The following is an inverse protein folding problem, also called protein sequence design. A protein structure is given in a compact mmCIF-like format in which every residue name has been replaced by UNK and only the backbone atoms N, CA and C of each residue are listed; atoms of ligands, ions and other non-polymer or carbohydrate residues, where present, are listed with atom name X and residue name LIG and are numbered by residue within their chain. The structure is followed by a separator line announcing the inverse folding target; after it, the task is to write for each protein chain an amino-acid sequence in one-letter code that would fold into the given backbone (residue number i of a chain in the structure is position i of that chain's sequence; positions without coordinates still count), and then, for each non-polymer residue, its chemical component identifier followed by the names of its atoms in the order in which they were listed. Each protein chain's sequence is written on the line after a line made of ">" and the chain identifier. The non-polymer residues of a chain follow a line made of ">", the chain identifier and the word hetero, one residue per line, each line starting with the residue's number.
data_IF_871931718462
#
_entry.id   IF_871931718462
#
_cell.length_a   1.000
_cell.length_b   1.000
_cell.length_c   1.000
_cell.angle_alpha   90.00
_cell.angle_beta   90.00
_cell.angle_gamma   90.00
#
_symmetry.space_group_name_H-M   'P 1'
#
loop_
_entity.id
_entity.type
_entity.pdbx_description
1 polymer ?
#
# COMPACT_ATOMS: atom_id res chain seq x y z
N UNK A 1 -52.17 -22.41 -61.43
CA UNK A 1 -53.05 -21.32 -60.58
C UNK A 1 -51.89 -21.84 -58.67
N UNK A 2 -51.44 -20.85 -58.86
CA UNK A 2 -51.41 -19.61 -57.23
C UNK A 2 -51.54 -20.55 -56.24
N UNK A 3 -50.42 -20.46 -55.85
CA UNK A 3 -50.02 -19.10 -54.32
C UNK A 3 -50.60 -19.44 -53.46
N UNK A 4 -49.98 -20.23 -52.30
CA UNK A 4 -49.46 -19.47 -51.09
C UNK A 4 -48.22 -19.58 -50.41
N UNK A 5 -47.49 -18.26 -50.61
CA UNK A 5 -46.36 -17.87 -50.06
C UNK A 5 -47.11 -17.55 -48.47
N UNK A 6 -47.08 -18.33 -47.60
CA UNK A 6 -47.12 -17.45 -46.17
C UNK A 6 -45.70 -17.47 -45.78
N UNK A 7 -44.78 -16.64 -46.80
CA UNK A 7 -44.30 -15.83 -45.55
C UNK A 7 -45.10 -14.34 -45.21
N UNK A 8 -45.40 -14.96 -43.87
CA UNK A 8 -46.14 -14.03 -42.94
C UNK A 8 -45.61 -14.36 -41.21
N UNK A 9 -44.58 -14.24 -41.02
CA UNK A 9 -44.00 -13.98 -39.29
C UNK A 9 -43.51 -13.25 -39.32
N UNK A 10 -43.62 -11.81 -39.60
CA UNK A 10 -42.67 -10.59 -39.71
C UNK A 10 -42.21 -10.76 -38.12
N UNK A 11 -41.16 -9.71 -37.41
CA UNK A 11 -40.43 -9.90 -36.68
C UNK A 11 -41.15 -9.50 -35.33
N UNK A 12 -42.29 -8.97 -35.45
CA UNK A 12 -43.81 -8.92 -34.83
C UNK A 12 -44.24 -10.51 -34.18
N UNK A 13 -44.66 -11.15 -35.27
CA UNK A 13 -44.95 -13.00 -34.45
C UNK A 13 -44.33 -13.66 -34.22
N UNK A 14 -42.77 -13.59 -34.71
CA UNK A 14 -41.64 -14.47 -34.19
C UNK A 14 -41.33 -13.89 -32.52
N UNK A 15 -41.60 -12.54 -31.93
CA UNK A 15 -41.74 -11.96 -30.49
C UNK A 15 -42.99 -12.87 -29.94
N UNK A 16 -43.86 -12.57 -30.78
CA UNK A 16 -45.25 -12.86 -29.91
C UNK A 16 -46.27 -13.21 -31.01
N UNK A 17 -46.41 -14.49 -31.26
CA UNK A 17 -47.71 -15.12 -31.73
C UNK A 17 -48.99 -15.43 -30.87
N UNK A 18 -49.76 -14.42 -30.87
CA UNK A 18 -51.05 -14.44 -30.07
C UNK A 18 -51.92 -15.42 -30.59
N UNK A 19 -52.04 -15.70 -31.59
CA UNK A 19 -52.81 -17.15 -32.26
C UNK A 19 -52.47 -18.38 -31.26
N UNK A 20 -51.21 -18.66 -31.02
CA UNK A 20 -50.84 -20.16 -30.36
C UNK A 20 -50.79 -19.96 -29.02
N UNK A 21 -50.42 -18.47 -28.70
CA UNK A 21 -49.93 -18.07 -27.44
C UNK A 21 -48.34 -18.54 -27.05
N UNK A 22 -47.40 -18.01 -28.14
CA UNK A 22 -46.16 -18.50 -28.06
C UNK A 22 -45.39 -17.74 -27.99
N UNK A 23 -44.58 -17.10 -27.28
CA UNK A 23 -43.44 -16.54 -26.87
C UNK A 23 -41.81 -16.91 -27.26
N UNK A 24 -41.56 -16.34 -28.61
CA UNK A 24 -40.04 -16.93 -29.13
C UNK A 24 -40.16 -18.30 -29.72
N UNK A 25 -41.42 -18.64 -29.84
CA UNK A 25 -41.19 -19.91 -29.93
C UNK A 25 -41.81 -20.77 -29.24
N UNK A 26 -42.04 -20.45 -27.95
CA UNK A 26 -42.39 -21.34 -27.02
C UNK A 26 -43.50 -21.20 -26.28
N UNK A 27 -44.50 -22.29 -25.77
CA UNK A 27 -45.68 -21.83 -24.76
C UNK A 27 -45.23 -20.78 -23.43
N UNK A 28 -45.64 -20.58 -23.04
CA UNK A 28 -45.60 -19.71 -21.64
C UNK A 28 -45.25 -21.03 -20.25
N UNK A 29 -46.10 -22.11 -21.00
CA UNK A 29 -46.10 -23.35 -20.00
C UNK A 29 -44.41 -23.89 -20.16
N UNK A 30 -44.44 -23.95 -20.96
CA UNK A 30 -42.62 -24.52 -21.61
C UNK A 30 -41.40 -23.31 -20.79
N UNK A 31 -41.89 -22.33 -21.40
CA UNK A 31 -41.24 -21.16 -20.40
C UNK A 31 -41.22 -21.03 -18.86
N UNK A 32 -42.44 -21.30 -18.50
CA UNK A 32 -42.00 -21.40 -17.30
C UNK A 32 -41.60 -22.89 -16.49
N UNK A 33 -41.26 -24.08 -17.19
CA UNK A 33 -40.71 -25.53 -17.01
C UNK A 33 -39.32 -25.17 -16.98
N UNK A 34 -38.68 -24.41 -18.24
CA UNK A 34 -37.61 -24.13 -18.61
C UNK A 34 -36.61 -23.19 -17.61
N UNK A 35 -37.45 -21.99 -17.09
CA UNK A 35 -37.20 -21.42 -16.16
C UNK A 35 -37.00 -21.64 -14.50
N UNK A 36 -38.12 -22.71 -13.89
CA UNK A 36 -37.95 -23.34 -13.13
C UNK A 36 -37.05 -24.35 -12.77
N UNK A 37 -36.47 -25.32 -13.87
CA UNK A 37 -35.27 -26.33 -14.20
C UNK A 37 -34.26 -25.00 -13.96
N UNK A 38 -33.52 -24.32 -14.55
CA UNK A 38 -33.00 -23.03 -14.64
C UNK A 38 -32.67 -22.95 -12.84
N UNK A 39 -33.46 -22.13 -12.20
CA UNK A 39 -33.39 -21.55 -11.35
C UNK A 39 -33.32 -22.39 -9.99
N UNK A 40 -33.81 -23.89 -10.41
CA UNK A 40 -33.11 -25.11 -9.15
C UNK A 40 -31.86 -25.23 -9.62
N UNK A 41 -31.28 -25.47 -10.96
CA UNK A 41 -30.19 -26.16 -11.40
C UNK A 41 -29.39 -25.18 -10.78
N UNK A 42 -29.26 -23.81 -10.97
CA UNK A 42 -28.37 -22.91 -10.54
C UNK A 42 -28.33 -22.61 -9.21
N UNK A 43 -29.59 -22.91 -8.65
CA UNK A 43 -29.38 -22.87 -6.72
C UNK A 43 -29.03 -23.86 -6.66
N UNK A 44 -28.72 -25.17 -7.26
CA UNK A 44 -27.92 -26.27 -6.49
C UNK A 44 -26.42 -26.16 -6.79
N UNK A 45 -26.40 -25.94 -8.01
CA UNK A 45 -24.99 -25.52 -8.73
C UNK A 45 -24.06 -24.31 -7.81
N UNK A 46 -24.67 -23.14 -7.23
CA UNK A 46 -24.61 -22.19 -6.40
C UNK A 46 -24.23 -22.86 -4.80
N UNK A 47 -24.86 -23.58 -4.40
CA UNK A 47 -24.73 -24.84 -3.38
C UNK A 47 -23.66 -25.13 -3.22
N UNK A 48 -23.20 -26.25 -4.59
CA UNK A 48 -21.99 -26.90 -4.18
C UNK A 48 -21.15 -25.80 -4.48
N UNK A 49 -20.84 -24.80 -5.19
CA UNK A 49 -20.00 -23.46 -5.06
C UNK A 49 -20.09 -23.10 -3.81
N UNK A 50 -20.68 -22.63 -2.80
CA UNK A 50 -20.60 -22.15 -1.64
C UNK A 50 -19.71 -23.48 -0.82
N UNK A 51 -20.61 -24.53 -0.77
CA UNK A 51 -19.98 -25.75 0.01
C UNK A 51 -18.12 -25.62 -0.57
N UNK A 52 -18.05 -25.50 -1.86
CA UNK A 52 -16.61 -25.84 -2.02
C UNK A 52 -15.75 -24.83 -1.41
N UNK A 53 -16.19 -23.20 -1.28
CA UNK A 53 -15.82 -22.44 -0.77
C UNK A 53 -15.81 -22.26 1.13
N UNK A 54 -16.59 -23.31 1.38
CA UNK A 54 -16.85 -23.08 3.04
C UNK A 54 -15.40 -24.35 3.20
N UNK A 55 -15.67 -25.01 2.86
CA UNK A 55 -14.41 -26.16 2.80
C UNK A 55 -12.92 -25.59 2.91
N UNK A 56 -12.60 -25.05 1.58
CA UNK A 56 -11.69 -24.06 1.40
C UNK A 56 -11.26 -23.36 2.68
N UNK A 57 -12.33 -22.35 3.18
CA UNK A 57 -12.03 -21.48 4.36
C UNK A 57 -11.65 -22.50 5.71
N UNK A 58 -11.98 -23.48 6.01
CA UNK A 58 -11.93 -23.90 7.08
C UNK A 58 -10.56 -24.82 7.24
N UNK A 59 -9.96 -24.66 5.24
CA UNK A 59 -8.17 -25.21 5.81
C UNK A 59 -7.10 -23.68 5.99
N UNK A 60 -8.06 -22.42 6.31
CA UNK A 60 -7.09 -21.53 6.22
C UNK A 60 -7.30 -20.44 7.78
N UNK A 61 -5.66 -20.65 8.24
CA UNK A 61 -6.21 -19.49 9.15
C UNK A 61 -5.97 -18.13 9.60
N UNK A 62 -7.06 -17.56 10.32
CA UNK A 62 -7.41 -16.41 10.38
C UNK A 62 -6.18 -15.30 10.47
N UNK A 63 -5.45 -15.91 11.00
CA UNK A 63 -3.91 -15.12 12.03
C UNK A 63 -2.78 -14.94 10.93
N UNK A 64 -2.26 -16.22 9.73
CA UNK A 64 -1.42 -15.66 8.92
C UNK A 64 -1.61 -16.62 7.93
N UNK A 65 -1.33 -16.06 7.20
CA UNK A 65 -1.91 -16.35 5.12
C UNK A 65 -0.91 -17.73 4.96
N UNK A 66 -1.60 -18.61 4.49
CA UNK A 66 -0.63 -19.67 4.41
C UNK A 66 0.69 -19.54 3.35
N UNK A 67 0.54 -18.82 2.48
CA UNK A 67 1.95 -18.28 1.61
C UNK A 67 2.13 -16.80 1.70
N UNK A 68 3.57 -16.93 1.69
CA UNK A 68 4.38 -15.22 1.54
C UNK A 68 4.98 -15.17 0.73
N UNK A 69 5.10 -15.94 -0.34
CA UNK A 69 6.73 -16.06 -1.61
C UNK A 69 6.02 -15.00 -2.26
N UNK A 70 4.59 -14.76 -2.67
CA UNK A 70 4.89 -13.26 -3.35
C UNK A 70 4.74 -12.27 -2.67
N UNK A 71 4.88 -12.17 -1.34
CA UNK A 71 5.02 -10.99 -0.92
C UNK A 71 6.48 -10.40 0.02
N UNK A 72 7.52 -11.61 -0.24
CA UNK A 72 9.21 -11.45 -0.08
C UNK A 72 9.64 -11.19 -1.65
N UNK A 73 10.76 -10.32 -1.71
CA UNK A 73 11.02 -9.08 -0.70
C UNK A 73 9.99 -8.21 -0.48
N UNK A 74 10.06 -7.26 0.94
CA UNK A 74 9.12 -6.44 1.05
C UNK A 74 9.27 -5.37 -0.17
N UNK A 75 7.99 -4.59 -0.21
CA UNK A 75 8.28 -3.38 -1.11
C UNK A 75 8.54 -1.86 0.01
N UNK A 76 8.90 -1.14 -0.79
CA UNK A 76 8.68 0.45 -0.30
C UNK A 76 8.26 1.36 -0.72
N UNK A 77 7.30 2.24 -0.23
CA UNK A 77 6.40 3.10 -0.37
C UNK A 77 6.52 4.43 0.20
N UNK A 78 6.38 5.41 -0.44
CA UNK A 78 5.88 6.81 -0.27
C UNK A 78 4.98 7.71 0.08
N UNK A 79 4.76 8.10 0.50
CA UNK A 79 3.33 9.35 0.58
C UNK A 79 4.04 10.59 0.11
N UNK A 80 3.13 11.78 -0.46
CA UNK A 80 2.44 11.29 -0.67
C UNK A 80 2.23 10.29 -2.27
N UNK A 81 1.36 9.48 -2.47
CA UNK A 81 1.41 8.89 -3.74
C UNK A 81 0.83 9.56 -5.33
N UNK A 82 1.92 9.54 -5.81
CA UNK A 82 1.29 9.98 -7.34
C UNK A 82 1.24 8.99 -8.52
N UNK A 83 0.05 9.23 -9.42
CA UNK A 83 0.01 8.11 -10.56
C UNK A 83 1.35 7.60 -11.33
N UNK A 84 2.43 8.74 -11.46
CA UNK A 84 3.66 8.13 -12.14
C UNK A 84 4.78 8.14 -11.33
N UNK A 85 4.52 8.34 -9.81
CA UNK A 85 5.73 8.55 -8.90
C UNK A 85 6.39 9.70 -9.21
N UNK A 86 5.73 11.18 -9.76
CA UNK A 86 5.82 12.40 -10.56
C UNK A 86 5.10 12.65 -9.22
N UNK A 87 5.98 14.32 -8.18
CA UNK A 87 5.53 15.42 -7.93
C UNK A 87 5.62 16.68 -8.90
N UNK A 88 4.85 17.00 -8.93
CA UNK A 88 5.27 18.56 -9.87
C UNK A 88 4.24 19.54 -9.40
N UNK A 89 4.70 20.71 -8.96
CA UNK A 89 4.09 21.53 -8.05
C UNK A 89 4.60 22.98 -8.47
N UNK A 90 4.11 24.13 -8.07
CA UNK A 90 4.51 25.83 -8.58
C UNK A 90 4.61 26.31 -7.06
N UNK A 91 5.90 26.84 -6.79
CA UNK A 91 6.47 28.11 -5.10
C UNK A 91 5.14 28.33 -5.59
N UNK A 92 4.83 29.21 -6.36
CA UNK A 92 3.70 30.44 -6.37
C UNK A 92 2.57 30.22 -6.57
N UNK A 93 1.88 28.78 -6.78
CA UNK A 93 0.91 28.51 -6.51
C UNK A 93 0.51 27.93 -5.58
N UNK A 94 -0.20 27.94 -3.96
CA UNK A 94 -0.77 27.56 -3.03
C UNK A 94 -1.60 26.11 -3.47
N UNK A 95 -2.72 26.13 -4.84
CA UNK A 95 -3.20 25.40 -4.97
C UNK A 95 -2.90 24.12 -5.61
N UNK A 96 -1.61 24.33 -6.41
CA UNK A 96 -0.58 22.99 -6.64
C UNK A 96 -0.52 22.10 -6.05
N UNK A 97 0.05 22.87 -5.08
CA UNK A 97 1.02 21.09 -3.97
C UNK A 97 -0.41 20.97 -2.96
N UNK A 98 -1.49 21.78 -2.78
CA UNK A 98 -2.47 21.21 -1.95
C UNK A 98 -2.71 19.55 -2.08
N UNK A 99 -3.10 19.30 -3.25
CA UNK A 99 -3.45 17.77 -3.51
C UNK A 99 -2.43 17.17 -2.34
N UNK A 100 -0.97 17.33 -2.21
CA UNK A 100 0.04 16.68 -1.87
C UNK A 100 -0.08 16.90 0.21
N UNK A 101 -0.44 17.74 0.26
CA UNK A 101 -0.45 18.28 1.20
C UNK A 101 -1.43 17.42 1.84
N UNK A 102 -2.71 17.33 1.44
CA UNK A 102 -3.77 17.15 2.49
C UNK A 102 -3.58 15.85 2.04
N UNK A 103 -3.48 14.76 1.25
CA UNK A 103 -3.27 13.38 0.76
C UNK A 103 -1.83 13.09 2.25
N UNK A 104 -1.04 13.91 2.63
CA UNK A 104 -0.38 13.65 3.90
C UNK A 104 -1.28 14.00 5.02
N UNK A 105 -1.63 15.08 5.03
CA UNK A 105 -2.45 15.54 6.30
C UNK A 105 -3.10 14.51 6.82
N UNK A 106 -4.01 13.60 5.61
CA UNK A 106 -5.00 12.41 5.84
C UNK A 106 -4.04 11.43 5.89
N UNK A 107 -2.82 11.42 5.58
CA UNK A 107 -2.09 10.31 6.16
C UNK A 107 -1.71 9.81 7.65
N UNK A 108 -1.34 11.16 7.98
CA UNK A 108 -0.87 11.27 8.97
C UNK A 108 -1.72 11.07 9.67
N UNK A 109 -3.06 11.42 9.94
CA UNK A 109 -4.24 11.53 10.98
C UNK A 109 -4.32 10.37 11.75
N UNK A 110 -3.80 9.66 11.07
CA UNK A 110 -3.86 7.38 11.65
C UNK A 110 -2.69 7.89 13.02
N UNK A 111 -1.42 8.70 12.96
CA UNK A 111 -0.83 8.81 13.56
C UNK A 111 -0.52 10.09 14.59
N UNK A 112 -1.85 10.83 15.22
CA UNK A 112 -2.15 11.68 15.92
C UNK A 112 -1.76 11.53 17.16
N UNK A 113 -1.15 11.88 18.14
CA UNK A 113 -0.72 11.25 20.02
C UNK A 113 -1.96 11.38 20.24
N UNK A 114 -3.44 11.91 20.34
CA UNK A 114 -4.25 12.11 20.33
C UNK A 114 -5.16 9.93 20.28
N UNK A 115 -4.84 9.98 19.18
CA UNK A 115 -5.55 8.39 18.93
C UNK A 115 -4.82 7.71 19.89
N UNK A 116 -3.38 7.64 19.97
CA UNK A 116 -2.00 6.86 20.54
C UNK A 116 -2.51 6.84 22.35
N UNK A 117 -3.27 7.33 23.01
CA UNK A 117 -3.46 7.46 24.80
C UNK A 117 -3.20 6.47 25.28
N UNK A 118 -4.43 5.55 24.87
CA UNK A 118 -4.92 4.21 25.77
C UNK A 118 -3.53 3.35 25.91
N UNK A 119 -3.68 3.26 26.73
CA UNK A 119 -2.24 2.20 27.25
C UNK A 119 -2.23 0.61 27.31
N UNK A 120 -3.21 0.22 26.99
CA UNK A 120 -3.80 -1.40 27.00
C UNK A 120 -3.95 -1.02 25.37
N UNK A 121 -3.41 -0.46 24.50
CA UNK A 121 -3.36 -0.89 23.24
C UNK A 121 -1.94 -0.12 22.39
N UNK A 122 -1.31 0.45 23.39
CA UNK A 122 -0.14 1.37 22.51
C UNK A 122 0.65 1.64 24.21
N UNK A 123 1.87 0.87 23.16
CA UNK A 123 3.38 0.85 24.63
C UNK A 123 4.40 2.13 23.76
N UNK A 124 4.93 2.97 24.84
CA UNK A 124 6.04 3.71 24.34
C UNK A 124 7.35 3.24 23.87
N UNK A 125 7.88 3.40 22.84
CA UNK A 125 9.23 3.32 22.65
C UNK A 125 10.13 3.97 23.37
N UNK A 126 11.15 2.78 24.28
CA UNK A 126 12.18 3.51 24.89
C UNK A 126 13.08 4.68 24.76
N UNK A 127 12.45 5.75 24.48
CA UNK A 127 13.64 7.05 24.27
C UNK A 127 13.47 6.85 22.70
N UNK A 128 14.35 7.86 22.31
CA UNK A 128 14.86 7.97 21.20
C UNK A 128 15.48 7.01 20.43
N UNK A 129 16.01 6.36 21.16
CA UNK A 129 17.62 4.91 20.48
C UNK A 129 16.82 3.85 20.15
N UNK A 130 16.87 3.26 18.43
CA UNK A 130 16.29 2.00 18.17
C UNK A 130 16.83 0.56 19.18
N UNK A 131 15.48 -0.04 19.29
CA UNK A 131 15.60 -1.34 19.98
C UNK A 131 15.53 -2.36 19.34
N UNK A 132 15.99 -3.61 19.93
CA UNK A 132 16.00 -5.07 18.54
C UNK A 132 14.48 -5.52 18.60
N UNK A 133 14.35 -6.17 17.81
CA UNK A 133 12.58 -6.77 17.24
C UNK A 133 11.92 -7.38 18.91
N UNK A 134 11.03 -6.96 18.87
CA UNK A 134 10.14 -7.36 20.36
C UNK A 134 9.09 -9.16 19.59
N UNK A 135 9.43 -9.71 20.02
CA UNK A 135 8.58 -10.78 19.98
C UNK A 135 7.63 -10.75 20.88
N UNK A 136 6.16 -10.74 20.22
CA UNK A 136 5.06 -10.82 21.05
C UNK A 136 4.27 -12.56 21.24
N UNK A 137 5.35 -13.23 21.14
CA UNK A 137 4.56 -14.62 20.94
C UNK A 137 3.82 -15.25 19.53
N UNK A 138 3.77 -16.30 19.71
CA UNK A 138 2.88 -17.22 18.42
C UNK A 138 1.57 -16.77 18.11
N UNK A 139 1.40 -16.14 16.59
CA UNK A 139 0.22 -16.30 16.45
C UNK A 139 -1.30 -17.08 16.59
N UNK A 140 -0.74 -18.64 17.16
CA UNK A 140 -1.53 -19.58 16.91
C UNK A 140 -1.75 -19.93 18.89
N UNK A 141 -1.41 -19.35 19.54
CA UNK A 141 -1.64 -19.83 20.99
C UNK A 141 -3.09 -19.62 20.98
N UNK A 142 -3.65 -20.58 21.59
CA UNK A 142 -5.27 -20.66 22.01
C UNK A 142 -6.22 -19.52 23.10
N UNK A 143 -5.39 -18.15 22.99
CA UNK A 143 -5.94 -17.18 23.40
C UNK A 143 -5.03 -16.05 23.00
N UNK A 144 -4.76 -15.01 21.77
CA UNK A 144 -3.30 -14.53 22.21
C UNK A 144 -3.89 -12.69 22.10
N UNK A 145 -4.50 -12.53 22.35
CA UNK A 145 -5.47 -11.56 23.02
C UNK A 145 -5.47 -10.48 21.91
N UNK A 146 -5.50 -9.21 21.87
CA UNK A 146 -5.01 -8.32 21.32
C UNK A 146 -3.73 -7.97 21.02
N UNK A 147 -2.26 -8.22 20.43
CA UNK A 147 -1.28 -7.21 20.41
C UNK A 147 -0.99 -5.80 20.80
N UNK A 148 -0.58 -5.47 21.38
CA UNK A 148 -0.07 -4.20 22.30
C UNK A 148 0.98 -3.60 21.19
N UNK A 149 0.14 -1.85 20.11
CA UNK A 149 1.16 -1.56 19.01
C UNK A 149 2.12 -0.51 19.53
N UNK A 150 2.94 -0.42 19.06
CA UNK A 150 3.97 0.93 19.16
C UNK A 150 3.49 1.88 19.02
N UNK A 151 3.88 3.10 20.65
CA UNK A 151 3.48 4.89 19.86
C UNK A 151 4.78 5.03 18.98
N UNK A 152 4.29 6.05 18.06
CA UNK A 152 4.79 6.93 17.30
C UNK A 152 4.58 7.92 17.37
N UNK A 153 5.61 9.03 18.04
CA UNK A 153 5.25 10.21 17.75
C UNK A 153 5.34 11.16 17.05
N UNK A 154 4.08 11.77 16.88
CA UNK A 154 4.54 12.35 15.62
C UNK A 154 5.77 13.74 15.50
N UNK A 155 6.10 13.95 16.58
CA UNK A 155 7.42 14.90 17.01
C UNK A 155 8.29 14.39 16.22
N UNK A 156 8.93 12.95 16.33
CA UNK A 156 9.98 12.10 15.69
C UNK A 156 10.26 12.17 14.46
N UNK A 157 8.85 12.46 13.32
CA UNK A 157 8.78 12.37 12.38
C UNK A 157 9.48 13.71 11.77
N UNK A 158 9.66 14.81 12.56
CA UNK A 158 9.92 16.20 11.79
C UNK A 158 8.71 16.98 12.27
N UNK A 159 8.69 18.30 12.65
CA UNK A 159 7.91 19.14 12.28
C UNK A 159 7.74 19.72 10.77
N UNK A 160 6.72 19.45 10.60
CA UNK A 160 6.23 20.08 8.91
C UNK A 160 6.23 21.35 9.07
N UNK A 161 6.99 21.89 8.08
CA UNK A 161 7.31 24.07 8.08
C UNK A 161 5.92 24.11 8.07
N UNK A 162 5.40 24.88 8.94
CA UNK A 162 3.67 25.76 8.25
C UNK A 162 4.55 26.48 7.34
N UNK A 163 4.16 26.19 5.79
CA UNK A 163 4.69 27.07 4.52
C UNK A 163 4.20 28.29 4.90
N UNK A 164 4.97 29.27 5.73
CA UNK A 164 4.20 30.69 6.40
C UNK A 164 5.64 31.17 5.34
N UNK A 165 6.60 30.89 5.97
CA UNK A 165 7.81 31.44 4.97
C UNK A 165 8.32 30.89 3.26
N UNK A 166 7.74 31.73 2.60
CA UNK A 166 7.92 31.44 1.28
C UNK A 166 9.50 30.78 0.56
N UNK A 167 10.51 30.89 1.52
CA UNK A 167 11.92 30.51 0.82
C UNK A 167 12.44 29.31 0.99
N UNK A 168 12.06 28.15 1.64
CA UNK A 168 12.54 27.08 1.51
C UNK A 168 11.38 25.94 1.21
N UNK A 169 11.18 25.69 0.08
CA UNK A 169 10.83 24.61 -0.72
C UNK A 169 11.16 23.21 -0.29
N UNK A 170 10.64 22.78 0.29
CA UNK A 170 10.78 21.59 1.58
C UNK A 170 9.67 20.60 1.06
N UNK A 171 10.24 19.74 -0.16
CA UNK A 171 9.58 18.65 -0.75
C UNK A 171 9.34 17.37 0.38
N UNK A 172 7.97 17.34 0.97
CA UNK A 172 8.08 15.79 1.83
C UNK A 172 7.85 14.49 1.54
N UNK A 173 8.95 13.74 1.39
CA UNK A 173 8.48 12.34 1.13
C UNK A 173 8.47 11.63 2.37
N UNK A 174 7.14 11.05 2.81
CA UNK A 174 7.06 10.04 3.99
C UNK A 174 7.20 8.52 3.43
N UNK A 175 7.97 7.91 4.10
CA UNK A 175 7.95 6.71 3.71
C UNK A 175 7.53 5.37 4.82
N UNK A 176 6.64 4.16 4.19
CA UNK A 176 6.65 3.44 5.11
C UNK A 176 6.85 2.21 4.59
N UNK A 177 7.86 0.78 5.20
CA UNK A 177 7.81 -0.25 5.00
C UNK A 177 7.12 -1.12 5.65
N UNK A 178 6.60 -2.07 4.85
CA UNK A 178 5.74 -3.03 5.54
C UNK A 178 6.34 -4.85 5.47
N UNK A 179 6.23 -5.53 6.58
CA UNK A 179 6.82 -6.44 6.74
C UNK A 179 8.38 -6.86 6.71
N UNK A 180 8.32 -8.14 7.93
CA UNK A 180 9.48 -8.30 8.55
C UNK A 180 10.95 -8.40 8.74
N UNK A 181 12.08 -8.42 9.14
CA UNK A 181 12.92 -7.80 8.72
C UNK A 181 14.52 -8.15 9.94
N UNK A 182 15.67 -8.52 9.05
CA UNK A 182 16.58 -8.73 9.67
C UNK A 182 17.88 -8.06 9.44
N UNK A 183 19.31 -7.50 10.36
CA UNK A 183 20.03 -6.34 10.14
C UNK A 183 20.69 -6.90 8.77
N UNK A 184 21.36 -6.08 8.16
CA UNK A 184 22.28 -6.59 6.90
C UNK A 184 23.65 -6.74 7.33
N UNK A 185 24.64 -7.85 7.08
CA UNK A 185 25.27 -8.21 7.83
C UNK A 185 26.47 -7.32 7.00
N UNK A 186 27.62 -7.34 7.56
CA UNK A 186 28.64 -6.63 6.36
C UNK A 186 29.06 -6.29 5.35
N UNK A 187 28.74 -7.91 4.15
CA UNK A 187 29.10 -8.19 3.05
C UNK A 187 27.60 -7.63 1.84
N UNK A 188 27.29 -6.86 2.25
CA UNK A 188 25.84 -7.06 1.68
C UNK A 188 25.65 -5.29 1.45
N UNK A 189 26.58 -4.44 1.87
CA UNK A 189 26.32 -3.20 2.68
C UNK A 189 27.26 -2.26 1.57
N UNK A 190 26.94 -1.34 0.83
CA UNK A 190 28.10 -0.15 -0.33
C UNK A 190 28.66 -0.14 0.60
N UNK A 191 30.29 0.34 0.81
CA UNK A 191 31.21 0.63 2.02
C UNK A 191 30.92 2.63 2.35
N UNK A 192 30.47 3.05 1.94
CA UNK A 192 29.58 4.30 2.10
C UNK A 192 28.77 4.06 3.84
N UNK A 193 28.15 3.16 3.52
CA UNK A 193 26.82 2.83 4.42
C UNK A 193 27.25 2.45 5.57
N UNK A 194 28.65 1.69 5.46
CA UNK A 194 29.12 1.22 6.69
C UNK A 194 29.41 1.90 8.25
N UNK A 195 29.96 3.58 7.75
CA UNK A 195 29.76 4.16 9.04
C UNK A 195 28.36 4.74 9.26
N UNK A 196 27.12 4.70 8.85
CA UNK A 196 26.10 5.02 9.34
C UNK A 196 24.92 3.66 9.23
N UNK A 197 25.76 2.76 9.81
CA UNK A 197 24.74 1.51 10.44
C UNK A 197 24.77 1.81 11.86
N UNK A 198 23.89 2.36 11.92
CA UNK A 198 23.10 1.93 13.37
C UNK A 198 22.53 0.79 13.98
N UNK A 199 22.86 0.22 15.18
CA UNK A 199 22.23 -1.18 15.47
C UNK A 199 20.97 -0.72 16.06
N UNK A 200 20.21 -2.07 15.48
CA UNK A 200 18.72 -2.30 15.38
C UNK A 200 17.73 -1.06 14.45
N UNK A 201 18.41 -0.79 13.51
CA UNK A 201 17.80 0.21 12.54
C UNK A 201 18.25 0.31 11.03
N UNK A 202 16.95 -0.04 10.05
CA UNK A 202 17.14 -0.67 8.76
C UNK A 202 17.24 0.53 8.24
N UNK A 203 18.96 0.81 6.99
CA UNK A 203 18.93 2.12 7.29
C UNK A 203 18.43 2.33 5.81
N UNK A 204 18.03 3.29 5.38
CA UNK A 204 17.39 3.95 3.99
C UNK A 204 18.45 5.18 3.83
N UNK A 205 19.06 5.21 2.18
CA UNK A 205 19.52 5.89 1.58
C UNK A 205 18.89 6.70 0.35
N UNK A 206 19.00 7.96 0.06
CA UNK A 206 18.47 8.39 -1.12
C UNK A 206 19.58 9.01 -1.96
N UNK A 207 19.60 8.67 -3.11
CA UNK A 207 20.40 9.31 -4.23
C UNK A 207 20.24 9.93 -5.30
N UNK A 208 20.69 10.99 -6.23
CA UNK A 208 20.03 10.50 -7.42
C UNK A 208 20.11 10.05 -8.44
N UNK A 209 18.97 9.51 -9.60
CA UNK A 209 19.40 8.57 -10.55
C UNK A 209 20.44 7.98 -11.51
N UNK A 210 19.98 9.55 -11.91
CA UNK A 210 21.06 9.78 -13.04
C UNK A 210 22.56 10.70 -12.89
N UNK A 211 23.47 10.56 -12.83
CA UNK A 211 25.16 10.73 -12.42
C UNK A 211 24.76 12.73 -12.60
N UNK A 212 24.03 12.98 -14.21
CA UNK A 212 23.60 14.65 -14.51
C UNK A 212 22.76 15.10 -13.52
N UNK A 213 21.80 14.90 -12.22
CA UNK A 213 21.58 15.39 -11.95
C UNK A 213 21.78 15.64 -10.33
N UNK A 214 23.41 14.77 -10.53
CA UNK A 214 23.85 15.17 -8.91
C UNK A 214 24.43 16.14 -8.41
N UNK A 215 24.81 17.43 -9.15
CA UNK A 215 24.95 18.26 -8.80
C UNK A 215 23.69 19.67 -8.40
N UNK A 216 22.42 19.35 -8.98
CA UNK A 216 21.04 19.44 -8.91
C UNK A 216 20.52 19.30 -7.78
N UNK A 217 20.50 18.43 -6.65
CA UNK A 217 20.17 17.99 -5.56
C UNK A 217 21.13 17.80 -4.70
N UNK A 218 21.15 19.27 -3.64
CA UNK A 218 21.58 19.36 -2.67
C UNK A 218 21.32 18.42 -0.91
N UNK A 219 21.74 18.76 -0.14
CA UNK A 219 21.73 18.11 1.54
C UNK A 219 20.05 17.59 1.41
N UNK A 220 19.95 16.42 1.47
CA UNK A 220 18.97 15.25 1.83
C UNK A 220 19.35 15.08 3.16
N UNK A 221 18.23 15.99 4.07
CA UNK A 221 17.79 15.00 5.27
C UNK A 221 16.87 14.30 6.14
N UNK A 222 17.37 13.17 6.94
CA UNK A 222 16.17 12.45 7.34
C UNK A 222 15.67 12.61 8.54
N UNK A 223 14.48 12.01 9.04
CA UNK A 223 13.48 12.18 10.06
C UNK A 223 13.02 11.05 10.43
N UNK A 224 13.34 11.03 11.87
CA UNK A 224 12.99 9.62 12.79
C UNK A 224 13.45 9.08 13.79
N UNK A 225 13.31 7.85 13.80
CA UNK A 225 14.10 7.43 14.71
C UNK A 225 15.04 6.65 14.37
N UNK A 226 16.15 7.95 14.01
CA UNK A 226 17.03 7.36 13.15
C UNK A 226 17.33 7.62 11.62
N UNK A 227 17.93 7.71 11.03
CA UNK A 227 18.19 7.46 9.54
C UNK A 227 17.57 5.92 8.69
N UNK A 228 16.52 5.75 9.24
CA UNK A 228 15.89 4.29 8.94
C UNK A 228 14.71 4.02 9.78
N UNK A 229 14.26 2.63 9.61
CA UNK A 229 13.20 1.88 10.46
C UNK A 229 13.38 1.48 11.65
N UNK A 230 13.15 1.46 12.95
CA UNK A 230 13.54 0.75 14.01
C UNK A 230 12.89 -0.91 13.84
N UNK A 231 13.99 -1.86 14.29
CA UNK A 231 13.29 -2.81 14.33
C UNK A 231 12.48 -3.33 15.37
N UNK A 232 12.45 -2.51 16.47
CA UNK A 232 11.36 -2.97 17.39
C UNK A 232 9.51 -3.07 16.95
N UNK A 233 9.61 -1.99 15.77
CA UNK A 233 8.15 -2.21 15.07
C UNK A 233 7.88 -3.44 14.38
N UNK A 234 8.74 -4.51 14.61
CA UNK A 234 8.85 -6.20 13.52
C UNK A 234 8.81 -7.38 15.20
N UNK A 235 8.35 -8.22 14.72
CA UNK A 235 7.51 -8.05 13.38
C UNK A 235 5.98 -7.78 13.53
N UNK A 236 5.37 -7.49 11.92
CA UNK A 236 3.64 -7.70 12.55
C UNK A 236 2.83 -8.67 12.28
N UNK A 237 2.44 -8.74 13.24
CA UNK A 237 1.10 -10.26 13.56
C UNK A 237 -0.40 -10.17 12.80
N UNK A 238 -0.27 -9.09 11.85
CA UNK A 238 -1.56 -9.29 10.96
C UNK A 238 -2.48 -8.66 12.03
N UNK A 239 -3.80 -7.52 10.88
CA UNK A 239 -4.82 -6.92 11.39
C UNK A 239 -5.92 -7.69 12.51
N UNK A 240 -5.75 -8.45 12.44
CA UNK A 240 -6.87 -9.25 13.19
C UNK A 240 -6.53 -9.27 14.84
N UNK A 241 -5.13 -9.51 15.05
CA UNK A 241 -4.14 -9.86 16.28
C UNK A 241 -3.65 -8.22 16.72
N UNK A 242 -3.49 -7.28 15.61
CA UNK A 242 -2.50 -6.27 15.44
C UNK A 242 -3.21 -5.08 15.37
N UNK A 243 -4.59 -4.61 15.56
CA UNK A 243 -5.31 -3.68 14.67
C UNK A 243 -5.32 -2.60 15.01
N UNK A 244 -4.28 -1.69 15.76
CA UNK A 244 -4.19 -0.59 15.85
C UNK A 244 -1.96 -0.27 15.59
N UNK A 245 -1.86 -1.36 14.64
CA UNK A 245 -0.24 -1.25 14.30
C UNK A 245 0.29 -0.19 13.76
N UNK A 246 1.03 0.72 14.19
CA UNK A 246 1.50 1.69 13.57
C UNK A 246 2.58 1.49 12.82
N UNK A 247 2.88 1.22 11.65
CA UNK A 247 4.05 1.22 10.83
C UNK A 247 4.86 1.99 10.91
N UNK A 248 6.60 1.81 11.10
CA UNK A 248 7.52 3.54 11.41
C UNK A 248 7.42 4.01 9.91
N UNK A 249 7.89 5.04 10.61
CA UNK A 249 7.99 6.39 9.17
C UNK A 249 9.00 6.63 9.37
N UNK A 250 9.76 7.25 8.18
CA UNK A 250 10.88 8.28 8.05
C UNK A 250 10.61 9.70 7.23
N UNK A 251 10.27 10.26 7.54
CA UNK A 251 10.28 11.38 6.77
C UNK A 251 11.62 12.33 6.09
N UNK A 252 11.95 12.58 4.93
CA UNK A 252 12.48 12.73 4.07
C UNK A 252 12.71 14.21 2.95
N UNK A 253 13.09 14.73 3.24
CA UNK A 253 13.66 16.63 3.77
C UNK A 253 14.42 16.60 2.54
N UNK A 254 14.05 16.74 1.14
CA UNK A 254 15.03 17.91 0.11
C UNK A 254 15.36 19.38 0.47
N UNK A 255 16.17 19.76 0.57
CA UNK A 255 16.48 21.29 1.36
C UNK A 255 16.56 22.14 -0.17
N UNK A 256 17.33 21.62 -0.91
CA UNK A 256 18.23 22.69 -2.33
C UNK A 256 17.49 22.05 -3.43
N UNK A 257 16.43 22.19 -3.87
CA UNK A 257 16.25 21.23 -5.54
C UNK A 257 16.26 22.00 -6.66
N UNK A 258 17.02 21.83 -7.07
CA UNK A 258 17.19 22.84 -8.32
C UNK A 258 15.36 23.17 -9.07
N UNK A 259 15.47 24.61 -9.35
CA UNK A 259 14.01 24.98 -9.75
C UNK A 259 13.76 24.59 -11.47
N UNK A 260 12.57 24.25 -12.20
CA UNK A 260 12.47 24.14 -13.15
C UNK A 260 12.84 23.08 -13.89
N UNK A 261 13.52 22.46 -13.50
CA UNK A 261 13.84 20.78 -14.09
C UNK A 261 13.29 19.59 -13.53
N UNK A 262 13.34 18.62 -14.33
CA UNK A 262 12.98 17.16 -14.09
C UNK A 262 13.82 16.55 -13.36
N UNK A 263 13.63 16.52 -11.63
CA UNK A 263 15.14 15.61 -11.14
C UNK A 263 14.29 14.19 -10.54
N UNK A 264 15.26 13.52 -10.66
CA UNK A 264 14.86 11.80 -10.28
C UNK A 264 16.02 11.17 -9.44
N UNK A 265 15.04 11.02 -8.59
CA UNK A 265 15.81 10.18 -6.79
C UNK A 265 15.33 8.79 -7.05
N UNK A 266 16.43 8.31 -6.42
CA UNK A 266 15.94 6.84 -6.21
C UNK A 266 16.34 6.85 -4.87
N UNK A 267 15.20 6.23 -4.14
CA UNK A 267 15.63 5.58 -2.45
C UNK A 267 15.42 3.80 -2.10
N UNK A 268 16.65 3.92 -1.62
CA UNK A 268 16.93 2.25 -1.52
C UNK A 268 17.06 2.27 0.11
N UNK A 269 16.09 0.94 0.63
CA UNK A 269 16.05 0.37 2.00
C UNK A 269 17.75 -0.52 1.73
N UNK A 270 18.60 -0.76 2.59
CA UNK A 270 19.71 -1.70 2.80
C UNK A 270 19.43 -2.77 3.65
N UNK A 271 19.70 -3.76 3.25
CA UNK A 271 19.00 -5.16 4.13
C UNK A 271 19.51 -6.69 3.44
N UNK A 272 19.30 -7.36 4.39
CA UNK A 272 20.10 -8.78 4.14
C UNK A 272 18.61 -9.78 3.78
N UNK A 273 17.22 -9.13 4.24
CA UNK A 273 16.02 -9.64 3.80
C UNK A 273 15.72 -8.85 2.55
N UNK A 274 16.75 -7.65 2.35
CA UNK A 274 15.90 -6.71 0.67
C UNK A 274 16.55 -7.28 -0.37
N UNK A 275 15.56 -7.60 -1.38
CA UNK A 275 15.67 -8.02 -2.47
C UNK A 275 15.37 -6.71 -3.61
N UNK A 276 16.22 -6.44 -4.63
CA UNK A 276 15.72 -5.60 -5.65
C UNK A 276 15.42 -5.94 -6.80
N UNK A 277 14.52 -5.50 -7.61
CA UNK A 277 13.81 -6.37 -8.81
C UNK A 277 14.12 -4.78 -9.94
N UNK A 278 14.30 -5.57 -11.16
CA UNK A 278 14.40 -4.66 -12.51
C UNK A 278 12.96 -4.19 -12.87
N UNK A 279 12.30 -5.35 -12.82
CA UNK A 279 10.61 -5.37 -13.10
C UNK A 279 9.80 -4.40 -12.00
N UNK A 280 9.80 -5.28 -10.71
CA UNK A 280 9.43 -4.39 -10.11
C UNK A 280 10.16 -3.10 -9.01
N UNK A 281 9.14 -1.99 -9.52
CA UNK A 281 10.32 -0.74 -8.88
C UNK A 281 10.31 -0.36 -7.89
N UNK A 282 9.19 -0.85 -7.14
CA UNK A 282 9.24 -0.42 -5.52
C UNK A 282 9.55 -1.58 -4.91
N UNK A 283 10.16 -2.83 -5.01
CA UNK A 283 11.02 -3.68 -4.58
C UNK A 283 11.52 -3.53 -3.74
N UNK A 284 11.82 -2.76 -2.37
CA UNK A 284 13.15 -2.86 -2.00
C UNK A 284 13.72 -1.21 -1.93
N UNK A 285 13.26 -0.43 -3.03
CA UNK A 285 13.14 0.61 -3.51
C UNK A 285 11.92 1.47 -3.96
N UNK A 286 12.36 2.75 -4.48
CA UNK A 286 11.22 3.60 -4.88
C UNK A 286 12.22 4.79 -5.69
N UNK A 287 11.79 5.09 -6.86
CA UNK A 287 11.59 6.28 -7.69
C UNK A 287 10.76 7.50 -7.59
N UNK A 288 11.59 8.71 -6.93
CA UNK A 288 10.59 9.95 -7.15
C UNK A 288 11.04 10.67 -8.60
N UNK A 289 10.00 11.67 -9.05
CA UNK A 289 10.64 13.14 -9.99
C UNK A 289 9.75 13.60 -9.71
N UNK A 290 10.64 14.52 -9.34
CA UNK A 290 10.83 16.13 -8.88
C UNK A 290 10.21 17.15 -10.23
N UNK A 291 9.21 17.91 -10.27
CA UNK A 291 9.49 18.74 -11.50
C UNK A 291 8.48 19.97 -9.80
N UNK A 292 9.39 20.83 -9.93
CA UNK A 292 9.25 22.07 -9.18
C UNK A 292 9.63 23.35 -10.03
N UNK A 293 8.16 24.03 -10.24
CA UNK A 293 8.26 25.11 -10.82
C UNK A 293 8.11 26.51 -9.73
N UNK A 294 8.95 27.40 -10.23
CA UNK A 294 8.75 28.66 -9.64
C UNK A 294 7.67 28.94 -9.33
#
# INVERSE_FOLDING_TARGET
>A
MQANKDSDGGWRTFVWNSEKKEFLGRTGSSWLKIFLFYVIFYGCLAGIFIGTIQALLLTLSNYKPTYQDRVAPPGLSHTPRSEKSEIAFSLSDASSYKKYTDAMTKFLKKYDDDKQTDQMKFEDCGGNVPENYKDRGAPEDNNPGQRIGWRLKRSLVGVWPRLGNRSKASTPGKMSLSLCFQPPMNNSVEEFLLPKLKPNLIPIFCKNKREEDADKIGEIKFFGLGEGFPLQYYPYYGKLLHPQYLQPLVAIQFNNLTLNEELRIECKVFGENIGYSEKDRYQGRFDVKFNIAS
#
